data_IF_978077106069
#
_entry.id   IF_978077106069
#
_cell.length_a   1.000
_cell.length_b   1.000
_cell.length_c   1.000
_cell.angle_alpha   90.00
_cell.angle_beta   90.00
_cell.angle_gamma   90.00
#
_symmetry.space_group_name_H-M   'P 1'
#
loop_
_entity.id
_entity.type
_entity.pdbx_description
1 polymer ?
#
# COMPACT_ATOMS: atom_id res chain seq x y z
N UNK A 1 62.00 -42.31 -1.30
CA UNK A 1 60.86 -42.11 -1.43
C UNK A 1 60.10 -41.14 -0.21
N UNK A 2 60.15 -39.55 -0.19
CA UNK A 2 60.07 -39.06 0.47
C UNK A 2 58.58 -37.76 0.33
N UNK A 3 57.57 -37.46 0.97
CA UNK A 3 56.21 -37.55 0.83
C UNK A 3 55.46 -36.37 -0.02
N UNK A 4 54.62 -36.28 -0.93
CA UNK A 4 53.77 -35.32 -1.74
C UNK A 4 52.74 -34.88 -1.43
N UNK A 5 52.10 -35.10 -0.21
CA UNK A 5 51.39 -34.69 0.25
C UNK A 5 50.58 -33.76 1.34
N UNK A 6 51.87 -32.87 1.70
CA UNK A 6 51.66 -32.09 2.80
C UNK A 6 51.06 -30.38 1.89
N UNK A 7 51.20 -30.61 0.56
CA UNK A 7 50.86 -29.05 -0.39
C UNK A 7 50.00 -29.06 -0.83
N UNK A 8 48.76 -29.96 -0.72
CA UNK A 8 47.47 -29.88 -1.04
C UNK A 8 46.47 -29.14 0.30
N UNK A 9 46.70 -29.20 1.34
CA UNK A 9 45.95 -28.76 1.98
C UNK A 9 45.49 -27.34 2.87
N UNK A 10 46.67 -26.98 2.60
CA UNK A 10 46.80 -25.26 2.50
C UNK A 10 46.13 -24.47 1.91
N UNK A 11 45.81 -24.40 0.94
CA UNK A 11 45.43 -23.57 -0.18
C UNK A 11 43.74 -23.21 -0.09
N UNK A 12 42.82 -24.66 0.64
CA UNK A 12 41.57 -24.32 0.89
C UNK A 12 41.26 -23.57 1.87
N UNK A 13 42.63 -22.84 2.89
CA UNK A 13 41.65 -22.29 4.42
C UNK A 13 41.86 -20.68 4.49
N UNK A 14 42.35 -19.96 2.82
CA UNK A 14 42.27 -18.88 3.10
C UNK A 14 41.46 -17.75 2.15
N UNK A 15 39.90 -17.94 2.29
CA UNK A 15 39.40 -17.75 1.39
C UNK A 15 37.67 -17.38 1.76
N UNK A 16 37.72 -17.72 3.98
CA UNK A 16 36.81 -17.43 4.12
C UNK A 16 36.92 -16.30 5.31
N UNK A 17 36.91 -15.03 4.10
CA UNK A 17 36.93 -13.10 4.88
C UNK A 17 35.19 -13.08 5.13
N UNK A 18 34.81 -13.55 6.10
CA UNK A 18 33.53 -13.62 6.58
C UNK A 18 33.76 -11.76 6.67
N UNK A 19 32.68 -12.05 5.41
CA UNK A 19 31.55 -10.49 4.91
C UNK A 19 31.22 -10.22 6.10
N UNK A 20 31.98 -8.74 6.27
CA UNK A 20 31.04 -7.89 7.59
C UNK A 20 29.63 -8.06 7.68
N UNK A 21 29.28 -8.19 8.53
CA UNK A 21 27.58 -8.34 8.88
C UNK A 21 27.40 -6.89 7.68
N UNK A 22 26.13 -7.30 7.31
CA UNK A 22 25.34 -6.53 6.56
C UNK A 22 25.23 -4.99 7.95
N UNK A 23 25.80 -3.60 7.47
CA UNK A 23 25.48 -2.49 8.16
C UNK A 23 24.11 -2.24 8.41
N UNK A 24 23.53 -1.91 9.97
CA UNK A 24 21.88 -1.71 9.83
C UNK A 24 22.18 -0.40 9.39
N UNK A 25 20.97 -0.26 8.64
CA UNK A 25 20.35 0.82 7.70
C UNK A 25 20.00 1.77 9.46
N UNK A 26 20.39 2.75 9.69
CA UNK A 26 19.98 3.63 10.97
C UNK A 26 18.67 4.51 10.14
N UNK A 27 17.54 4.56 10.42
CA UNK A 27 16.63 5.63 10.09
C UNK A 27 16.66 7.12 11.07
N UNK A 28 16.15 7.60 10.42
CA UNK A 28 15.98 9.19 11.01
C UNK A 28 15.30 9.20 12.26
N UNK A 29 14.87 9.63 13.39
CA UNK A 29 13.55 10.13 14.34
C UNK A 29 12.46 10.78 12.81
N UNK A 30 13.02 11.55 12.27
CA UNK A 30 11.48 11.70 11.58
C UNK A 30 11.09 10.58 10.03
N UNK A 31 11.75 10.01 9.74
CA UNK A 31 11.16 8.23 9.95
C UNK A 31 10.72 7.69 10.23
N UNK A 32 10.63 7.29 11.72
CA UNK A 32 10.21 6.71 12.89
C UNK A 32 8.56 7.11 13.49
N UNK A 33 8.89 8.46 12.66
CA UNK A 33 7.45 9.16 13.37
C UNK A 33 6.08 9.14 12.18
N UNK A 34 7.32 9.47 10.79
CA UNK A 34 6.08 9.20 9.76
C UNK A 34 5.18 7.77 10.01
N UNK A 35 6.73 6.35 9.89
CA UNK A 35 6.16 5.13 10.19
C UNK A 35 4.89 4.99 11.21
N UNK A 36 4.92 5.57 12.15
CA UNK A 36 3.57 5.42 13.59
C UNK A 36 2.61 5.78 12.66
N UNK A 37 2.36 7.27 12.24
CA UNK A 37 1.44 7.96 11.59
C UNK A 37 1.09 6.85 10.76
N UNK A 38 1.90 6.84 9.53
CA UNK A 38 0.94 5.76 8.45
C UNK A 38 0.36 4.35 8.99
N UNK A 39 1.48 3.61 9.97
CA UNK A 39 0.77 2.60 10.58
C UNK A 39 -0.77 2.73 11.03
N UNK A 40 -0.69 3.86 11.91
CA UNK A 40 -2.05 3.82 12.65
C UNK A 40 -3.16 5.02 11.43
N UNK A 41 -2.87 5.08 10.92
CA UNK A 41 -3.77 5.49 9.60
C UNK A 41 -4.32 4.65 8.99
N UNK A 42 -3.06 3.44 8.62
CA UNK A 42 -3.69 2.44 8.05
C UNK A 42 -4.77 1.57 8.24
N UNK A 43 -4.63 1.49 9.85
CA UNK A 43 -5.59 0.58 10.79
C UNK A 43 -6.71 0.58 10.52
N UNK A 44 -7.76 1.90 9.86
CA UNK A 44 -8.72 2.42 9.84
C UNK A 44 -9.03 2.03 8.02
N UNK A 45 -8.33 1.40 7.68
CA UNK A 45 -8.19 1.54 5.84
C UNK A 45 -9.27 0.90 5.82
N UNK A 46 -9.27 -0.73 6.47
CA UNK A 46 -10.15 -1.95 5.82
C UNK A 46 -11.86 -1.60 6.53
N UNK A 47 -11.99 -0.88 8.18
CA UNK A 47 -13.11 -0.59 8.90
C UNK A 47 -13.56 0.12 7.84
N UNK A 48 -13.04 1.07 7.03
CA UNK A 48 -13.46 2.06 6.08
C UNK A 48 -14.01 1.94 5.02
N UNK A 49 -13.42 0.89 4.57
CA UNK A 49 -13.63 0.25 2.84
C UNK A 49 -14.60 -0.62 3.14
N UNK A 50 -14.94 -1.21 4.21
CA UNK A 50 -16.00 -2.26 4.17
C UNK A 50 -17.50 -1.31 4.52
N UNK A 51 -17.17 -0.29 5.68
CA UNK A 51 -18.27 0.59 5.27
C UNK A 51 -18.92 1.29 4.23
N UNK A 52 -17.71 2.11 3.77
CA UNK A 52 -18.01 2.60 2.12
C UNK A 52 -18.77 1.79 1.11
N UNK A 53 -18.18 0.17 1.13
CA UNK A 53 -18.66 -0.73 -0.12
C UNK A 53 -19.87 -0.80 0.41
N UNK A 54 -20.30 -1.12 1.68
CA UNK A 54 -22.05 -1.32 2.28
C UNK A 54 -22.63 0.22 1.66
N UNK A 55 -22.32 1.14 1.83
CA UNK A 55 -22.95 2.33 1.95
C UNK A 55 -23.43 2.22 0.14
N UNK A 56 -22.48 2.07 -0.51
CA UNK A 56 -22.25 2.06 -1.89
C UNK A 56 -23.07 1.13 -2.71
N UNK A 57 -23.20 0.07 -2.01
CA UNK A 57 -23.75 -0.84 -2.64
C UNK A 57 -25.54 -0.99 -2.28
N UNK A 58 -25.67 0.02 -0.54
CA UNK A 58 -26.88 0.24 -0.52
C UNK A 58 -27.46 1.56 -1.28
N UNK A 59 -26.86 2.20 -2.03
CA UNK A 59 -26.81 3.44 -2.95
C UNK A 59 -27.38 3.37 -4.07
N UNK A 60 -26.39 2.03 -5.08
CA UNK A 60 -26.59 1.21 -5.98
C UNK A 60 -27.88 0.80 -5.91
N UNK A 61 -27.99 -0.07 -5.07
CA UNK A 61 -29.57 -0.79 -5.13
C UNK A 61 -30.61 0.23 -4.90
N UNK A 62 -30.52 0.70 -4.01
CA UNK A 62 -31.61 2.04 -3.87
C UNK A 62 -31.52 3.09 -3.26
N UNK A 63 -31.29 3.84 -4.36
CA UNK A 63 -30.97 5.60 -4.65
C UNK A 63 -31.38 6.48 -3.30
N UNK A 64 -31.13 7.52 -2.89
CA UNK A 64 -31.84 8.50 -2.19
C UNK A 64 -31.55 8.50 -1.01
N UNK A 65 -32.35 9.36 -0.32
CA UNK A 65 -31.99 9.51 1.29
C UNK A 65 -30.49 9.86 2.03
N UNK A 66 -30.76 9.83 3.47
CA UNK A 66 -29.07 10.32 4.00
C UNK A 66 -27.95 9.14 3.79
N UNK A 67 -28.45 8.29 2.96
CA UNK A 67 -27.16 7.14 2.24
C UNK A 67 -26.39 8.15 1.66
N UNK A 68 -26.88 9.08 0.69
CA UNK A 68 -25.59 9.56 -0.27
C UNK A 68 -25.02 10.43 0.49
N UNK A 69 -25.28 11.32 1.22
CA UNK A 69 -24.30 11.98 2.47
C UNK A 69 -23.16 11.10 3.25
N UNK A 70 -24.06 10.24 3.89
CA UNK A 70 -23.09 9.01 4.50
C UNK A 70 -21.94 8.56 3.61
N UNK A 71 -22.34 8.20 2.58
CA UNK A 71 -21.34 7.53 1.29
C UNK A 71 -20.42 9.18 0.98
N UNK A 72 -21.03 9.87 0.90
CA UNK A 72 -19.76 11.06 0.56
C UNK A 72 -19.01 11.61 2.10
N UNK A 73 -19.53 11.64 3.01
CA UNK A 73 -18.86 11.68 4.30
C UNK A 73 -17.62 10.99 4.24
N UNK A 74 -18.07 9.12 4.13
CA UNK A 74 -16.73 8.32 4.45
C UNK A 74 -15.76 8.15 3.50
N UNK A 75 -16.52 8.58 2.08
CA UNK A 75 -15.52 8.33 0.86
C UNK A 75 -14.48 10.13 1.00
N UNK A 76 -14.80 10.91 1.80
CA UNK A 76 -13.82 11.94 1.96
C UNK A 76 -12.91 11.40 2.59
N UNK A 77 -13.49 10.82 3.99
CA UNK A 77 -12.39 10.03 4.79
C UNK A 77 -11.43 9.31 4.17
N UNK A 78 -11.67 8.39 3.19
CA UNK A 78 -10.87 7.58 2.98
C UNK A 78 -9.83 8.29 1.83
N UNK A 79 -10.55 9.27 1.25
CA UNK A 79 -9.40 10.15 0.41
C UNK A 79 -8.33 10.67 1.66
N UNK A 80 -9.14 11.43 2.66
CA UNK A 80 -7.75 12.00 3.57
C UNK A 80 -6.91 10.99 3.91
N UNK A 81 -7.79 9.88 4.39
CA UNK A 81 -6.84 9.01 5.16
C UNK A 81 -5.64 8.31 3.94
N UNK A 82 -5.94 7.67 3.36
CA UNK A 82 -4.82 7.50 1.46
C UNK A 82 -3.92 9.03 0.98
N UNK A 83 -4.39 10.27 1.21
CA UNK A 83 -3.45 11.61 1.53
C UNK A 83 -2.39 11.30 2.75
N UNK A 84 -2.81 11.36 3.71
CA UNK A 84 -2.10 10.66 4.46
C UNK A 84 -1.25 9.72 4.52
N UNK A 85 -1.42 8.62 3.75
CA UNK A 85 -0.75 7.61 3.81
C UNK A 85 0.43 8.30 3.03
N UNK A 86 0.04 8.50 1.57
CA UNK A 86 0.57 8.33 0.26
C UNK A 86 1.86 9.59 0.84
N UNK A 87 1.62 10.52 1.44
CA UNK A 87 3.17 11.13 2.07
C UNK A 87 3.39 10.90 2.83
N UNK A 88 3.54 9.93 3.76
CA UNK A 88 3.88 9.45 4.68
C UNK A 88 4.63 8.15 4.33
N UNK A 89 4.01 7.46 3.19
CA UNK A 89 4.47 5.96 2.52
C UNK A 89 5.41 6.33 1.46
N UNK A 90 5.28 7.26 0.97
CA UNK A 90 6.56 8.10 -0.29
C UNK A 90 7.71 8.59 0.33
N UNK A 91 7.18 9.19 1.18
CA UNK A 91 8.74 9.68 1.83
C UNK A 91 9.70 8.91 3.12
N UNK A 92 8.87 7.78 3.37
CA UNK A 92 9.34 6.62 4.08
C UNK A 92 10.38 5.58 3.26
N UNK A 93 9.67 5.44 2.10
CA UNK A 93 10.12 4.96 0.91
C UNK A 93 11.61 5.43 0.23
N UNK A 94 11.59 6.74 0.37
CA UNK A 94 12.64 7.80 -0.54
C UNK A 94 13.31 7.14 0.61
N UNK A 95 13.20 7.44 1.95
CA UNK A 95 14.21 7.51 2.81
C UNK A 95 15.03 5.75 3.04
N UNK A 96 14.35 5.29 3.02
CA UNK A 96 14.11 3.16 2.95
C UNK A 96 15.15 2.92 1.70
N UNK A 97 15.24 3.98 0.41
CA UNK A 97 15.66 3.37 -0.66
C UNK A 97 16.88 2.62 -0.53
N UNK A 98 17.52 3.27 0.01
CA UNK A 98 19.34 1.94 0.05
C UNK A 98 19.21 0.76 1.21
N UNK A 99 18.00 0.66 2.12
CA UNK A 99 17.85 -0.69 2.58
C UNK A 99 17.38 -1.74 1.99
N UNK A 100 18.16 -2.99 1.66
CA UNK A 100 17.98 -3.90 1.20
C UNK A 100 17.07 -5.18 1.70
N UNK A 101 16.30 -4.98 2.87
CA UNK A 101 15.82 -5.47 3.80
C UNK A 101 14.51 -5.39 3.36
N UNK A 102 13.85 -6.22 2.83
CA UNK A 102 12.06 -6.20 2.72
C UNK A 102 11.91 -5.03 1.23
N UNK A 103 13.00 -4.51 0.44
CA UNK A 103 13.02 -3.56 -0.81
C UNK A 103 11.48 -4.26 -1.74
N UNK A 104 11.57 -5.75 -1.85
CA UNK A 104 10.32 -5.98 -3.22
C UNK A 104 9.21 -5.70 -2.63
N UNK A 105 9.27 -6.05 -1.20
CA UNK A 105 7.49 -6.13 -0.65
C UNK A 105 7.30 -4.39 -0.25
N UNK A 106 8.42 -3.31 -0.03
CA UNK A 106 7.95 -2.53 0.04
C UNK A 106 7.26 -1.42 -1.36
N UNK A 107 8.62 -1.70 -2.31
CA UNK A 107 7.90 -1.30 -3.66
C UNK A 107 6.73 -2.41 -4.50
N UNK A 108 6.46 -3.20 -3.80
CA UNK A 108 4.90 -4.06 -4.30
C UNK A 108 3.81 -3.09 -4.08
N UNK A 109 3.83 -3.53 -2.66
CA UNK A 109 2.97 -2.21 -1.64
C UNK A 109 2.55 -1.09 -2.30
N UNK A 110 4.28 -0.20 -2.57
CA UNK A 110 4.06 1.23 -2.81
C UNK A 110 3.15 1.20 -4.22
N UNK A 111 3.58 0.48 -5.12
CA UNK A 111 2.94 0.27 -6.69
C UNK A 111 1.53 0.29 -6.46
N UNK A 112 1.08 -1.21 -5.97
CA UNK A 112 -0.37 -0.95 -5.39
C UNK A 112 -1.29 0.20 -5.02
N UNK A 113 -0.62 0.92 -3.95
CA UNK A 113 -1.29 1.49 -3.23
C UNK A 113 -1.18 2.80 -4.29
N UNK A 114 -0.21 3.30 -4.50
CA UNK A 114 -0.55 4.74 -5.85
C UNK A 114 -1.28 4.18 -6.86
N UNK A 115 -1.74 2.63 -7.68
CA UNK A 115 -2.65 2.67 -8.45
C UNK A 115 -4.17 2.78 -7.74
N UNK A 116 -4.53 1.90 -6.73
CA UNK A 116 -5.53 2.65 -5.97
C UNK A 116 -5.63 4.20 -5.52
N UNK A 117 -4.59 4.40 -5.26
CA UNK A 117 -4.96 6.12 -5.12
C UNK A 117 -5.19 7.04 -6.07
N UNK A 118 -4.77 6.86 -7.37
CA UNK A 118 -5.26 7.30 -9.17
C UNK A 118 -6.77 6.46 -9.24
N UNK A 119 -6.91 5.06 -8.71
CA UNK A 119 -8.65 4.71 -8.95
C UNK A 119 -9.00 5.79 -8.19
N UNK A 120 -8.96 5.81 -6.61
CA UNK A 120 -10.19 6.85 -5.74
C UNK A 120 -10.58 8.03 -6.50
N UNK A 121 -9.21 8.61 -6.82
CA UNK A 121 -9.46 9.69 -7.71
C UNK A 121 -10.08 9.79 -8.74
N UNK A 122 -10.08 8.29 -9.98
CA UNK A 122 -11.09 8.49 -10.81
C UNK A 122 -12.14 8.12 -10.21
N UNK A 123 -12.60 7.30 -9.27
CA UNK A 123 -13.81 7.10 -8.86
C UNK A 123 -14.39 8.82 -8.51
N UNK A 124 -13.67 9.26 -7.88
CA UNK A 124 -14.48 10.71 -7.39
C UNK A 124 -14.96 11.61 -8.60
N UNK A 125 -13.92 11.80 -9.77
CA UNK A 125 -14.07 12.10 -10.83
C UNK A 125 -15.11 11.68 -11.73
N UNK A 126 -15.68 10.43 -11.64
CA UNK A 126 -17.01 9.09 -12.11
C UNK A 126 -18.15 9.41 -10.85
N UNK A 127 -17.94 10.20 -10.12
CA UNK A 127 -18.62 10.43 -9.26
C UNK A 127 -20.62 11.32 -9.78
N UNK A 128 -21.68 9.87 -9.89
CA UNK A 128 -23.02 10.36 -10.81
C UNK A 128 -23.27 11.86 -10.22
N UNK A 129 -23.37 12.54 -11.24
CA UNK A 129 -23.90 14.20 -11.24
C UNK A 129 -25.53 14.27 -10.82
N UNK A 130 -26.85 14.39 -10.61
CA UNK A 130 -27.84 14.36 -10.33
C UNK A 130 -28.60 15.03 -11.73
N UNK A 131 -27.55 15.91 -12.63
CA UNK A 131 -28.38 16.78 -13.23
C UNK A 131 -28.50 15.86 -15.07
N UNK A 132 -27.95 14.98 -15.40
CA UNK A 132 -27.72 14.44 -16.65
C UNK A 132 -28.19 12.81 -16.69
N UNK A 133 -29.04 12.90 -17.52
CA UNK A 133 -30.03 11.87 -17.21
C UNK A 133 -29.34 10.08 -18.11
N UNK A 134 -28.11 10.09 -17.65
CA UNK A 134 -27.27 8.55 -17.97
C UNK A 134 -27.14 8.58 -17.12
N UNK A 135 -27.32 8.13 -15.74
CA UNK A 135 -27.42 7.50 -14.87
C UNK A 135 -27.45 6.04 -14.58
N UNK A 136 -27.18 4.91 -15.10
CA UNK A 136 -27.37 3.89 -14.99
C UNK A 136 -25.76 3.83 -15.48
N UNK A 137 -24.75 3.94 -16.28
CA UNK A 137 -23.70 3.69 -17.14
C UNK A 137 -22.49 4.76 -16.01
N UNK A 138 -23.23 6.13 -15.46
CA UNK A 138 -21.90 6.36 -15.12
C UNK A 138 -22.21 5.64 -13.20
N UNK A 139 -23.35 5.48 -12.65
CA UNK A 139 -23.16 4.81 -11.77
C UNK A 139 -22.54 3.05 -11.93
N UNK A 140 -22.74 2.44 -13.17
CA UNK A 140 -21.85 1.39 -13.21
C UNK A 140 -19.77 1.67 -13.02
N UNK A 141 -19.73 3.11 -13.85
CA UNK A 141 -18.38 2.61 -14.05
C UNK A 141 -18.09 3.42 -12.64
N UNK A 142 -18.30 4.13 -11.95
CA UNK A 142 -18.16 4.61 -10.68
C UNK A 142 -17.64 3.38 -9.86
N UNK A 143 -18.83 2.60 -9.74
CA UNK A 143 -19.19 1.40 -8.85
C UNK A 143 -17.71 0.48 -9.41
N UNK A 144 -17.14 0.29 -10.42
CA UNK A 144 -16.48 -0.55 -10.98
C UNK A 144 -14.97 -0.08 -10.58
N UNK A 145 -15.24 1.01 -11.01
CA UNK A 145 -13.39 1.81 -10.60
C UNK A 145 -12.97 1.55 -9.04
N UNK A 146 -14.49 2.06 -8.10
CA UNK A 146 -14.40 2.12 -6.60
C UNK A 146 -14.07 1.02 -6.30
N UNK A 147 -14.76 -0.38 -6.53
CA UNK A 147 -14.10 -1.97 -6.22
C UNK A 147 -12.91 -1.88 -6.68
N UNK A 148 -12.63 -2.12 -7.34
CA UNK A 148 -10.95 -2.20 -8.45
C UNK A 148 -9.95 -1.62 -7.53
N UNK A 149 -10.49 -0.11 -6.73
CA UNK A 149 -9.17 0.39 -6.40
C UNK A 149 -9.47 -0.27 -5.05
N UNK A 150 -10.63 -0.46 -4.46
CA UNK A 150 -10.45 -0.69 -3.01
C UNK A 150 -9.64 -2.56 -2.87
N UNK A 151 -9.99 -3.19 -4.49
CA UNK A 151 -9.34 -4.21 -4.03
C UNK A 151 -7.79 -4.28 -4.06
N UNK A 152 -6.84 -3.25 -5.45
CA UNK A 152 -5.60 -3.31 -5.33
C UNK A 152 -4.79 -2.80 -3.74
N UNK A 153 -6.02 -1.73 -3.05
CA UNK A 153 -5.34 -1.26 -1.95
C UNK A 153 -5.37 -2.40 -0.71
N UNK A 154 -6.37 -3.06 -0.63
CA UNK A 154 -6.72 -4.22 0.49
C UNK A 154 -5.25 -5.28 -0.01
N UNK A 155 -4.66 -5.33 -1.41
CA UNK A 155 -4.00 -5.94 -1.98
C UNK A 155 -2.51 -5.59 -1.52
N UNK A 156 -2.59 -4.39 -1.52
CA UNK A 156 -1.61 -4.07 -0.83
C UNK A 156 -1.23 -3.74 0.76
N UNK A 157 -2.20 -3.84 1.40
CA UNK A 157 -2.37 -3.61 3.18
C UNK A 157 -2.10 -4.88 2.91
N UNK A 158 -2.42 -6.36 2.61
CA UNK A 158 -2.31 -7.59 2.85
C UNK A 158 -0.59 -7.93 2.45
N UNK A 159 -0.23 -7.31 1.69
CA UNK A 159 1.32 -7.57 0.97
C UNK A 159 2.15 -6.98 1.93
N UNK A 160 1.94 -5.69 3.07
CA UNK A 160 2.32 -5.73 4.38
C UNK A 160 2.60 -6.35 5.53
N UNK A 161 0.87 -7.24 5.76
CA UNK A 161 0.51 -7.84 6.57
C UNK A 161 0.81 -9.26 6.23
N UNK A 162 1.31 -9.76 5.39
CA UNK A 162 1.32 -10.97 5.10
C UNK A 162 2.96 -11.61 4.16
N UNK A 163 3.38 -10.21 3.64
CA UNK A 163 4.53 -10.85 2.79
C UNK A 163 5.69 -11.18 3.52
N UNK A 164 6.15 -12.55 2.55
CA UNK A 164 7.26 -12.86 3.99
C UNK A 164 8.06 -12.06 4.21
N UNK A 165 9.54 -12.36 5.06
CA UNK A 165 10.71 -11.51 4.99
C UNK A 165 11.54 -11.68 3.96
#
# INVERSE_FOLDING_TARGET
>A
MAPLHRAMTTAFAANDQTAAPPRAVEYSHAYQVRAKIHRYASFATLPLFATEVALGQSLYNEPGGGKKTAHAIVGAGIGSLFAVNTVTGVWNMVEARKDPVGRTKRLVHGVLMLAADAGFFATFLAAPDSEHGEFSDARSTHRTIAITSVALATAGYLTMLFGGK
#
